data_IF_828676806620
#
_entry.id   IF_828676806620
#
_cell.length_a   1.000
_cell.length_b   1.000
_cell.length_c   1.000
_cell.angle_alpha   90.00
_cell.angle_beta   90.00
_cell.angle_gamma   90.00
#
_symmetry.space_group_name_H-M   'P 1'
#
loop_
_entity.id
_entity.type
_entity.pdbx_description
1 polymer ?
#
# COMPACT_ATOMS: atom_id res chain seq x y z
N UNK A 1 -4.27 6.71 -5.03
CA UNK A 1 -5.18 5.41 -3.96
C UNK A 1 -3.72 4.94 -3.72
N UNK A 2 -3.49 4.33 -2.28
CA UNK A 2 -2.86 4.55 -0.99
C UNK A 2 -3.21 2.66 -1.21
N UNK A 3 -2.18 1.93 -1.12
CA UNK A 3 -2.05 0.49 -0.99
C UNK A 3 -0.70 -0.69 -0.29
N UNK A 4 -1.22 -1.50 0.40
CA UNK A 4 0.18 -2.28 1.41
C UNK A 4 0.00 -3.39 0.15
N UNK A 5 1.20 -3.83 -0.58
CA UNK A 5 1.08 -4.85 -1.21
C UNK A 5 2.35 -5.72 -0.41
N UNK A 6 1.71 -6.98 0.51
CA UNK A 6 2.71 -7.59 0.94
C UNK A 6 2.71 -8.86 0.89
N UNK A 7 4.00 -9.46 0.98
CA UNK A 7 4.34 -11.17 0.50
C UNK A 7 3.70 -11.54 -0.57
N UNK A 8 3.18 -10.48 -1.98
CA UNK A 8 3.12 -10.49 -3.20
C UNK A 8 4.07 -11.48 -3.98
N UNK A 9 3.63 -11.89 -5.13
CA UNK A 9 4.00 -12.61 -6.22
C UNK A 9 3.82 -12.78 -7.67
N UNK A 10 4.89 -12.23 -8.22
CA UNK A 10 4.65 -11.51 -10.11
C UNK A 10 4.96 -12.75 -11.07
N UNK A 11 5.99 -13.51 -10.30
CA UNK A 11 6.04 -14.68 -10.69
C UNK A 11 7.16 -15.19 -12.10
N UNK A 12 7.12 -14.18 -12.58
CA UNK A 12 8.59 -14.02 -13.63
C UNK A 12 9.76 -13.12 -13.20
N UNK A 13 9.72 -11.99 -12.61
CA UNK A 13 10.92 -11.02 -11.68
C UNK A 13 10.05 -9.91 -10.55
N UNK A 14 10.50 -9.15 -10.20
CA UNK A 14 10.08 -8.34 -9.06
C UNK A 14 8.84 -8.98 -8.08
N UNK A 15 8.70 -9.73 -7.08
CA UNK A 15 8.38 -10.10 -6.07
C UNK A 15 7.29 -9.76 -6.03
N UNK A 16 6.82 -8.61 -5.95
CA UNK A 16 5.36 -7.66 -5.49
C UNK A 16 4.45 -7.37 -6.61
N UNK A 17 5.65 -6.72 -7.80
CA UNK A 17 5.11 -5.88 -9.09
C UNK A 17 6.01 -6.37 -9.81
N UNK A 18 5.12 -7.04 -11.26
CA UNK A 18 6.15 -7.04 -12.49
C UNK A 18 6.02 -6.31 -13.61
N UNK A 19 6.33 -5.09 -14.16
CA UNK A 19 5.68 -4.59 -15.62
C UNK A 19 6.63 -5.21 -16.90
N UNK A 20 5.61 -5.23 -17.70
CA UNK A 20 6.67 -5.79 -18.75
C UNK A 20 5.51 -5.65 -19.79
N UNK A 21 4.37 -4.57 -20.19
CA UNK A 21 3.62 -4.31 -21.31
C UNK A 21 4.43 -3.74 -21.74
N UNK A 22 4.26 -3.76 -23.01
CA UNK A 22 5.18 -2.67 -24.60
C UNK A 22 4.28 -1.42 -24.27
N UNK A 23 5.20 -0.83 -24.20
CA UNK A 23 4.95 1.08 -23.78
C UNK A 23 4.71 1.68 -25.40
N UNK A 24 3.50 1.45 -26.01
CA UNK A 24 3.35 1.99 -27.15
C UNK A 24 2.32 3.26 -27.11
N UNK A 25 2.21 3.90 -28.08
CA UNK A 25 1.24 4.97 -27.66
C UNK A 25 0.05 4.98 -28.13
N UNK A 26 -0.27 3.26 -28.36
CA UNK A 26 -1.86 2.86 -28.55
C UNK A 26 -2.21 2.19 -26.90
N UNK A 27 -1.17 1.83 -26.23
CA UNK A 27 -1.13 1.34 -25.05
C UNK A 27 -0.06 1.69 -23.75
N UNK A 28 -0.56 3.26 -23.28
CA UNK A 28 0.49 3.74 -22.06
C UNK A 28 0.06 2.85 -20.68
N UNK A 29 0.56 2.02 -20.75
CA UNK A 29 0.44 1.07 -19.25
C UNK A 29 1.45 1.39 -18.17
N UNK A 30 1.04 2.49 -17.20
CA UNK A 30 2.57 2.91 -16.39
C UNK A 30 1.65 2.58 -15.14
N UNK A 31 2.96 1.48 -14.63
CA UNK A 31 2.69 1.53 -12.57
C UNK A 31 2.78 3.04 -12.00
N UNK A 32 1.58 3.28 -11.68
CA UNK A 32 1.79 4.16 -10.72
C UNK A 32 1.69 4.53 -9.46
N UNK A 33 2.71 4.86 -8.73
CA UNK A 33 2.56 4.83 -7.49
C UNK A 33 3.06 5.70 -6.18
N UNK A 34 1.76 6.08 -5.50
CA UNK A 34 1.86 7.15 -4.55
C UNK A 34 1.70 6.88 -3.02
N UNK A 35 1.91 7.36 -2.21
CA UNK A 35 1.61 7.01 -0.77
C UNK A 35 1.38 5.38 -0.17
N UNK A 36 2.31 4.53 -0.66
CA UNK A 36 1.71 3.09 -1.14
C UNK A 36 3.32 2.80 -0.36
N UNK A 37 2.81 1.26 0.28
CA UNK A 37 3.89 0.23 1.02
C UNK A 37 4.33 -0.91 0.34
N UNK A 38 4.99 -1.32 0.01
CA UNK A 38 5.19 -2.91 -0.24
C UNK A 38 6.59 -3.21 0.37
N UNK A 39 6.08 -4.92 0.54
CA UNK A 39 7.27 -5.48 1.90
C UNK A 39 6.97 -6.86 1.29
N UNK A 40 7.98 -7.76 1.84
CA UNK A 40 7.73 -9.46 2.06
C UNK A 40 8.49 -9.66 0.98
N UNK A 41 9.66 -9.46 0.32
CA UNK A 41 11.05 -9.92 -0.95
C UNK A 41 11.71 -8.75 -0.48
N UNK A 42 13.21 -9.19 -0.90
CA UNK A 42 14.60 -8.67 -1.12
C UNK A 42 14.37 -7.37 -2.04
N UNK A 43 13.81 -7.93 -3.52
CA UNK A 43 13.53 -7.69 -4.69
C UNK A 43 11.66 -7.28 -4.95
N UNK A 44 11.16 -6.30 -4.32
CA UNK A 44 10.04 -6.38 -4.65
C UNK A 44 9.28 -5.89 -5.53
N UNK A 45 9.47 -4.83 -6.58
CA UNK A 45 9.33 -4.10 -7.87
C UNK A 45 10.36 -4.43 -8.86
N UNK A 46 10.36 -5.17 -10.50
CA UNK A 46 10.96 -5.10 -11.24
C UNK A 46 10.35 -4.90 -12.81
N UNK A 47 10.81 -4.48 -13.85
CA UNK A 47 10.31 -3.90 -15.22
C UNK A 47 10.53 -2.49 -15.26
N UNK A 48 10.65 -1.99 -16.66
CA UNK A 48 10.89 -1.23 -17.75
C UNK A 48 10.15 0.62 -16.83
N UNK A 49 8.73 0.30 -16.91
CA UNK A 49 7.89 2.03 -16.57
C UNK A 49 7.28 1.44 -15.82
N UNK A 50 7.83 1.99 -14.60
CA UNK A 50 7.14 2.72 -13.37
C UNK A 50 7.41 4.32 -13.17
N UNK A 51 5.99 4.51 -12.76
CA UNK A 51 6.10 6.42 -12.12
C UNK A 51 5.70 6.03 -11.23
N UNK A 52 6.99 6.46 -10.35
CA UNK A 52 6.82 7.08 -8.84
C UNK A 52 6.13 8.39 -8.44
N UNK A 53 4.96 8.52 -7.87
CA UNK A 53 4.45 9.84 -7.60
C UNK A 53 5.02 10.21 -6.23
N UNK A 54 5.65 9.60 -5.38
CA UNK A 54 6.47 10.35 -4.30
C UNK A 54 5.94 9.44 -3.00
N UNK A 55 6.64 9.55 -2.01
CA UNK A 55 5.85 9.01 -0.58
C UNK A 55 5.14 7.56 -0.26
N UNK A 56 6.29 6.60 -1.36
CA UNK A 56 6.19 4.98 -1.19
C UNK A 56 7.49 4.79 -0.04
N UNK A 57 6.89 3.77 0.40
CA UNK A 57 8.08 3.11 1.27
C UNK A 57 8.18 1.38 0.54
N UNK A 58 9.55 0.86 0.17
CA UNK A 58 9.60 -0.42 0.13
C UNK A 58 10.57 -1.13 1.06
N UNK A 59 10.16 -1.87 1.85
CA UNK A 59 10.69 -2.91 2.61
C UNK A 59 11.98 -4.06 1.52
N UNK A 60 12.60 -3.82 1.36
CA UNK A 60 13.31 -4.71 -0.06
C UNK A 60 13.83 -3.84 -0.88
N UNK A 61 14.30 -4.10 -2.10
CA UNK A 61 14.24 -2.60 -3.29
C UNK A 61 13.30 -2.87 -4.50
N UNK A 62 13.01 -1.89 -4.43
CA UNK A 62 11.81 -1.39 -5.65
C UNK A 62 12.75 0.08 -6.09
N UNK A 63 13.30 -0.59 -7.45
CA UNK A 63 14.52 0.49 -8.18
C UNK A 63 13.32 1.81 -8.68
N UNK A 64 12.29 1.29 -9.24
CA UNK A 64 11.46 1.82 -9.74
C UNK A 64 10.79 3.23 -9.07
N UNK A 65 10.96 3.38 -7.41
CA UNK A 65 10.48 4.08 -5.92
C UNK A 65 11.63 5.25 -6.52
N UNK A 66 11.60 6.36 -7.26
CA UNK A 66 12.07 7.42 -7.62
C UNK A 66 12.29 8.44 -7.38
N UNK A 67 11.46 8.89 -6.77
CA UNK A 67 10.53 10.22 -6.40
C UNK A 67 11.36 10.64 -4.73
N UNK A 68 12.05 12.01 -4.79
CA UNK A 68 12.68 12.37 -3.41
C UNK A 68 12.13 11.98 -1.99
N UNK A 69 10.67 11.27 -2.04
CA UNK A 69 10.50 11.46 -0.97
C UNK A 69 9.84 9.95 -0.56
N UNK A 70 10.46 9.30 -1.59
CA UNK A 70 10.43 7.46 -1.55
C UNK A 70 11.48 7.33 -0.36
N UNK A 71 11.32 6.02 0.07
CA UNK A 71 11.59 5.36 0.82
C UNK A 71 11.93 3.83 0.56
N UNK A 72 13.02 3.72 -0.45
CA UNK A 72 13.72 2.78 -1.17
C UNK A 72 14.31 1.66 -0.40
N UNK A 73 14.31 0.02 -0.17
CA UNK A 73 15.05 -0.76 0.48
C UNK A 73 15.12 -0.16 2.30
N UNK A 74 14.39 -0.02 2.57
CA UNK A 74 14.24 0.74 4.03
C UNK A 74 14.37 -0.82 4.55
N UNK A 75 15.39 -0.19 5.67
CA UNK A 75 16.16 -1.34 6.78
C UNK A 75 15.15 -1.75 8.17
N UNK A 76 14.50 -0.47 8.20
CA UNK A 76 13.80 -0.56 9.67
C UNK A 76 12.38 -1.45 10.02
N UNK A 77 12.52 -1.55 11.26
CA UNK A 77 10.80 -2.26 11.26
C UNK A 77 9.41 -1.56 11.03
N UNK A 78 8.73 -2.06 10.58
CA UNK A 78 7.97 -1.71 9.45
C UNK A 78 6.91 -1.52 10.36
N UNK A 79 6.89 -2.28 11.83
CA UNK A 79 5.84 -2.36 12.54
C UNK A 79 4.37 -2.71 12.54
N UNK A 80 3.90 -3.08 11.57
CA UNK A 80 2.58 -3.65 10.51
C UNK A 80 2.49 -5.09 11.47
N UNK A 81 0.63 -4.79 11.76
CA UNK A 81 0.08 -6.21 12.42
C UNK A 81 0.27 -7.74 11.31
N UNK A 82 -0.55 -8.50 11.82
CA UNK A 82 -0.72 -9.70 10.37
C UNK A 82 -1.55 -9.44 9.17
N UNK A 83 -1.97 -10.41 8.27
CA UNK A 83 -3.21 -9.71 7.44
C UNK A 83 -4.30 -10.62 8.40
N UNK A 84 -5.00 -9.53 9.04
CA UNK A 84 -6.58 -9.87 9.53
C UNK A 84 -7.79 -8.67 9.19
N UNK A 85 -8.90 -9.39 10.07
CA UNK A 85 -9.70 -8.50 9.75
C UNK A 85 -10.07 -7.08 10.45
N UNK A 86 -9.61 -6.16 10.51
CA UNK A 86 -9.35 -4.99 10.93
C UNK A 86 -10.22 -3.60 11.38
N UNK A 87 -12.00 -4.36 10.92
CA UNK A 87 -12.66 -3.91 10.74
C UNK A 87 -13.25 -3.64 9.30
N UNK A 88 -14.31 -2.40 9.56
CA UNK A 88 -14.91 -2.13 7.74
C UNK A 88 -16.15 -2.36 7.59
N UNK A 89 -16.65 -1.55 6.23
CA UNK A 89 -18.12 -2.08 5.95
C UNK A 89 -18.16 -3.75 4.85
N UNK A 90 -17.07 -4.13 5.25
CA UNK A 90 -16.76 -5.51 4.06
C UNK A 90 -16.40 -6.14 4.72
N UNK A 91 -16.21 -7.42 4.97
CA UNK A 91 -15.51 -8.19 5.43
C UNK A 91 -14.39 -8.62 4.51
N UNK A 92 -12.79 -7.90 4.44
CA UNK A 92 -11.73 -7.92 4.28
C UNK A 92 -10.54 -8.09 5.19
N UNK A 93 -9.83 -8.57 4.65
CA UNK A 93 -8.48 -8.65 5.47
C UNK A 93 -7.60 -7.41 4.80
N UNK A 94 -6.91 -6.87 6.27
CA UNK A 94 -5.55 -5.60 5.51
C UNK A 94 -4.92 -6.00 6.70
N UNK A 95 -3.71 -5.25 6.70
CA UNK A 95 -2.64 -5.17 7.75
C UNK A 95 -2.62 -3.78 7.81
N UNK A 96 -2.71 -3.65 9.31
CA UNK A 96 -2.84 -2.61 10.14
C UNK A 96 -1.52 -2.15 10.60
N UNK A 97 -0.97 -1.07 10.40
CA UNK A 97 0.49 -0.52 11.09
C UNK A 97 -0.30 -0.24 12.57
N UNK A 98 1.04 -0.43 13.62
CA UNK A 98 1.25 -0.54 14.83
C UNK A 98 1.41 1.05 15.10
N UNK A 99 1.59 1.36 16.38
CA UNK A 99 2.22 2.30 17.15
C UNK A 99 3.12 2.70 17.11
N UNK A 100 4.01 3.63 16.17
CA UNK A 100 5.39 4.01 16.05
C UNK A 100 5.89 3.60 14.54
N UNK A 101 4.49 2.73 13.66
CA UNK A 101 5.01 2.60 12.68
C UNK A 101 5.68 3.51 11.78
N UNK A 102 6.55 3.80 10.67
CA UNK A 102 7.34 4.36 9.75
C UNK A 102 5.97 4.75 8.49
N UNK A 103 4.65 4.34 8.69
CA UNK A 103 4.06 4.34 7.59
C UNK A 103 3.07 5.53 8.59
N UNK A 104 2.72 5.77 9.85
CA UNK A 104 1.90 6.57 10.08
C UNK A 104 2.06 7.86 9.76
N UNK A 105 1.09 9.18 9.02
CA UNK A 105 1.35 10.43 9.04
C UNK A 105 2.44 10.18 8.38
N UNK A 106 3.08 9.21 7.02
CA UNK A 106 3.72 9.46 6.17
C UNK A 106 3.43 9.87 4.43
N UNK A 107 2.02 10.10 4.38
CA UNK A 107 1.40 10.57 3.25
C UNK A 107 1.76 11.71 2.41
N UNK A 108 1.53 11.68 1.30
CA UNK A 108 1.57 13.00 0.66
C UNK A 108 -0.03 13.39 1.29
N UNK A 109 -0.72 14.52 1.95
CA UNK A 109 -1.87 14.74 1.89
C UNK A 109 -2.58 15.13 0.93
N UNK A 110 -2.44 16.16 -0.09
CA UNK A 110 -2.41 16.32 -1.24
C UNK A 110 -3.01 15.28 -2.46
N UNK A 111 -2.31 13.75 -1.94
CA UNK A 111 -2.99 12.52 -2.65
C UNK A 111 -3.70 11.67 -1.38
N UNK A 112 -3.87 11.93 -0.43
CA UNK A 112 -4.98 11.31 0.17
C UNK A 112 -6.31 11.02 0.10
N UNK A 113 -6.91 10.06 -0.52
CA UNK A 113 -8.60 9.54 -0.09
C UNK A 113 -8.92 10.10 0.57
N UNK A 114 -10.03 10.27 1.20
CA UNK A 114 -11.09 10.44 2.50
C UNK A 114 -11.32 9.34 3.12
N UNK A 115 -11.01 7.77 2.31
CA UNK A 115 -10.92 7.18 3.37
C UNK A 115 -9.99 6.18 2.99
N UNK A 116 -9.82 5.12 4.22
CA UNK A 116 -9.07 4.33 3.68
C UNK A 116 -9.57 2.68 2.95
N UNK A 117 -8.89 2.00 2.53
CA UNK A 117 -9.64 0.82 2.51
C UNK A 117 -11.03 -0.07 2.94
N UNK A 118 -10.59 0.07 4.15
CA UNK A 118 -12.22 -0.58 5.31
C UNK A 118 -13.23 0.79 5.01
N UNK A 119 -13.04 1.56 4.52
CA UNK A 119 -14.12 2.87 4.54
C UNK A 119 -13.88 3.45 5.67
N UNK A 120 -13.02 3.30 6.57
CA UNK A 120 -12.54 4.33 8.00
C UNK A 120 -12.21 5.63 7.29
N UNK A 121 -12.22 6.96 7.78
CA UNK A 121 -11.97 8.05 7.62
C UNK A 121 -10.57 8.42 7.69
N UNK A 122 -9.48 9.01 7.00
CA UNK A 122 -8.19 9.47 7.39
C UNK A 122 -8.38 10.52 8.19
N UNK A 123 -7.42 10.83 8.93
CA UNK A 123 -7.18 11.80 9.85
C UNK A 123 -5.92 11.84 10.08
N UNK A 124 -5.66 13.30 10.02
CA UNK A 124 -4.61 14.14 9.65
C UNK A 124 -3.73 13.92 8.54
N UNK A 125 -2.45 13.78 8.62
CA UNK A 125 -1.68 13.46 7.41
C UNK A 125 -2.05 11.93 7.27
N UNK A 126 -2.45 11.47 5.81
CA UNK A 126 -2.79 9.94 5.90
C UNK A 126 -1.37 9.46 6.15
N UNK A 127 -1.72 7.86 6.44
CA UNK A 127 -0.99 7.19 6.36
C UNK A 127 -0.59 6.25 5.04
N UNK A 128 0.92 5.92 4.53
CA UNK A 128 1.45 5.67 3.11
C UNK A 128 0.49 3.68 4.04
N UNK A 129 0.33 3.15 2.66
CA UNK A 129 -0.37 2.02 2.87
C UNK A 129 -2.17 2.32 2.43
N UNK A 130 -2.48 0.73 2.67
CA UNK A 130 -4.29 0.40 2.31
C UNK A 130 -5.12 0.95 3.75
N UNK A 131 -4.42 1.41 4.71
CA UNK A 131 -5.06 1.35 6.34
C UNK A 131 -4.79 2.51 6.61
N UNK A 132 -5.87 3.28 7.68
CA UNK A 132 -5.21 4.18 8.32
C UNK A 132 -4.93 3.98 10.04
N UNK A 133 -4.31 4.31 10.42
CA UNK A 133 -4.01 3.89 12.40
C UNK A 133 -4.83 4.81 13.09
N UNK A 134 -5.66 4.52 13.94
CA UNK A 134 -6.38 5.54 14.70
C UNK A 134 -7.56 5.38 14.05
N UNK A 135 -7.89 5.15 12.79
CA UNK A 135 -9.23 5.44 12.24
C UNK A 135 -10.10 4.66 12.50
N UNK A 136 -11.44 4.89 12.82
CA UNK A 136 -12.35 3.68 13.27
C UNK A 136 -13.17 3.58 12.22
N UNK A 137 -12.92 2.14 12.01
CA UNK A 137 -13.85 1.24 10.96
C UNK A 137 -14.92 0.45 11.46
N UNK A 138 -16.20 1.19 10.82
CA UNK A 138 -17.41 0.48 11.01
C UNK A 138 -17.20 -0.89 11.42
N UNK A 139 -17.59 -2.04 12.15
CA UNK A 139 -18.11 -3.04 12.25
C UNK A 139 -19.64 -3.13 12.49
N UNK A 140 -20.28 -3.82 11.08
CA UNK A 140 -21.55 -3.89 11.19
C UNK A 140 -21.31 -5.42 11.41
N UNK A 141 -21.46 -5.91 12.69
CA UNK A 141 -22.09 -7.39 12.87
C UNK A 141 -23.89 -7.62 12.82
N UNK A 142 -24.03 -7.87 11.41
CA UNK A 142 -25.37 -8.57 11.60
C UNK A 142 -25.22 -9.77 11.36
N UNK A 143 -25.91 -10.76 12.28
CA UNK A 143 -26.52 -12.19 12.14
C UNK A 143 -26.83 -12.44 10.97
N UNK A 144 -25.98 -13.26 9.80
CA UNK A 144 -26.64 -13.91 9.04
C UNK A 144 -28.01 -14.58 9.04
N UNK A 145 -28.91 -14.03 9.01
CA UNK A 145 -30.35 -15.20 9.58
C UNK A 145 -30.74 -15.24 7.90
N UNK A 146 -30.04 -16.72 7.98
CA UNK A 146 -30.85 -17.64 6.61
C UNK A 146 -31.77 -17.89 6.99
N UNK A 147 -32.54 -17.95 6.42
CA UNK A 147 -33.52 -18.92 6.44
C UNK A 147 -34.09 -19.97 4.99
#
# INVERSE_FOLDING_TARGET
>A
TNVTLANNSAGAAGAAIYEDSPQTPSSPGVVQLANSVVFGSAVNCDGGLFQSLGHNLSQGSCASLTAPTDQDSFTGALLVGALAYNGGSFPMQTILPQAGSPLIDAGDPAQCNATDQRGAARVGTCDIGSVEYGAEAFALYLPAVVR
#
